data_IF_518210687690
#
_entry.id   IF_518210687690
#
_cell.length_a   1.000
_cell.length_b   1.000
_cell.length_c   1.000
_cell.angle_alpha   90.00
_cell.angle_beta   90.00
_cell.angle_gamma   90.00
#
_symmetry.space_group_name_H-M   'P 1'
#
loop_
_entity.id
_entity.type
_entity.pdbx_description
1 polymer ?
#
# COMPACT_ATOMS: atom_id res chain seq x y z
N UNK A 1 57.66 -26.43 -54.88
CA UNK A 1 56.81 -25.68 -54.26
C UNK A 1 55.60 -25.82 -53.76
N UNK A 2 55.32 -26.37 -52.75
CA UNK A 2 54.02 -26.97 -51.76
C UNK A 2 53.50 -25.80 -51.32
N UNK A 3 52.29 -25.79 -51.14
CA UNK A 3 51.45 -24.15 -50.64
C UNK A 3 51.05 -25.14 -49.45
N UNK A 4 51.37 -24.38 -48.04
CA UNK A 4 50.36 -25.34 -46.83
C UNK A 4 49.41 -24.26 -46.71
N UNK A 5 48.20 -24.62 -46.99
CA UNK A 5 46.95 -24.02 -46.06
C UNK A 5 46.40 -24.71 -44.83
N UNK A 6 46.21 -23.21 -43.82
CA UNK A 6 45.87 -23.58 -42.71
C UNK A 6 44.51 -23.37 -42.65
N UNK A 7 43.91 -24.53 -42.10
CA UNK A 7 42.49 -24.40 -41.78
C UNK A 7 42.29 -23.12 -40.59
N UNK A 8 41.48 -22.41 -40.99
CA UNK A 8 40.61 -21.55 -39.95
C UNK A 8 39.55 -22.03 -38.84
N UNK A 9 39.72 -22.27 -38.05
CA UNK A 9 39.24 -22.05 -36.56
C UNK A 9 38.38 -20.81 -36.61
N UNK A 10 36.90 -21.01 -36.68
CA UNK A 10 35.69 -20.48 -36.47
C UNK A 10 35.72 -20.29 -35.33
N UNK A 11 35.99 -19.46 -34.33
CA UNK A 11 36.01 -19.21 -32.79
C UNK A 11 34.21 -18.95 -33.19
N UNK A 12 33.19 -19.31 -32.14
CA UNK A 12 31.74 -19.17 -32.33
C UNK A 12 31.77 -18.39 -31.07
N UNK A 13 30.64 -16.82 -31.54
CA UNK A 13 31.06 -15.96 -30.33
C UNK A 13 30.05 -16.40 -29.20
N UNK A 14 30.91 -15.84 -28.24
CA UNK A 14 29.71 -16.16 -26.64
C UNK A 14 28.19 -15.82 -27.22
N UNK A 15 27.42 -16.57 -26.21
CA UNK A 15 26.35 -16.33 -26.47
C UNK A 15 25.83 -14.88 -25.85
N UNK A 16 25.03 -13.83 -26.52
CA UNK A 16 24.85 -12.29 -25.76
C UNK A 16 23.84 -13.20 -24.23
N UNK A 17 24.62 -12.36 -22.95
CA UNK A 17 23.62 -12.41 -22.25
C UNK A 17 22.13 -12.21 -22.07
N UNK A 18 21.09 -13.12 -22.09
CA UNK A 18 19.80 -13.20 -21.46
C UNK A 18 19.62 -11.51 -21.01
N UNK A 19 18.99 -10.80 -21.28
CA UNK A 19 18.00 -9.73 -20.65
C UNK A 19 17.57 -10.05 -19.90
N UNK A 20 17.27 -10.73 -18.52
CA UNK A 20 16.64 -10.74 -17.59
C UNK A 20 15.63 -9.98 -17.50
N UNK A 21 14.49 -9.57 -17.97
CA UNK A 21 13.51 -8.64 -18.07
C UNK A 21 13.23 -8.58 -16.47
N UNK A 22 13.48 -7.75 -16.13
CA UNK A 22 12.84 -7.68 -14.35
C UNK A 22 11.43 -7.84 -14.33
N UNK A 23 10.55 -8.74 -13.95
CA UNK A 23 9.43 -8.84 -13.62
C UNK A 23 8.70 -8.11 -12.54
N UNK A 24 7.75 -7.03 -12.78
CA UNK A 24 7.13 -6.46 -11.38
C UNK A 24 5.53 -6.90 -11.43
N UNK A 25 5.12 -7.55 -9.79
CA UNK A 25 4.19 -7.95 -9.86
C UNK A 25 3.39 -6.85 -8.48
N UNK A 26 2.16 -6.61 -8.52
CA UNK A 26 1.53 -5.94 -7.33
C UNK A 26 0.86 -6.82 -6.04
N UNK A 27 1.44 -7.11 -5.03
CA UNK A 27 0.59 -7.52 -4.24
C UNK A 27 -0.27 -6.99 -3.55
N UNK A 28 -1.66 -7.56 -3.11
CA UNK A 28 -2.58 -6.91 -2.03
C UNK A 28 -3.29 -7.56 -1.07
N UNK A 29 -3.62 -7.29 -0.15
CA UNK A 29 -4.08 -8.15 0.85
C UNK A 29 -5.78 -7.74 0.69
N UNK A 30 -6.43 -8.65 1.02
CA UNK A 30 -8.07 -8.67 1.39
C UNK A 30 -8.75 -9.47 2.24
N UNK A 31 -10.00 -8.93 2.45
CA UNK A 31 -10.69 -9.92 3.60
C UNK A 31 -12.21 -9.80 2.69
N UNK A 32 -13.31 -11.32 3.47
CA UNK A 32 -14.50 -11.09 2.78
C UNK A 32 -15.23 -10.09 3.79
N UNK A 33 -16.23 -9.34 2.73
CA UNK A 33 -16.96 -8.45 4.00
C UNK A 33 -18.10 -9.77 4.33
N UNK A 34 -18.30 -10.80 3.53
CA UNK A 34 -19.59 -11.66 3.89
C UNK A 34 -19.06 -12.45 4.65
N UNK A 35 -19.55 -12.93 5.38
CA UNK A 35 -19.37 -14.40 6.24
C UNK A 35 -20.46 -15.66 6.07
N UNK A 36 -19.98 -16.45 5.42
CA UNK A 36 -20.83 -17.51 4.72
C UNK A 36 -20.76 -18.66 5.64
N UNK A 37 -21.60 -18.93 5.84
CA UNK A 37 -21.64 -20.28 7.19
C UNK A 37 -21.05 -21.61 7.40
N UNK A 38 -20.09 -21.91 5.89
CA UNK A 38 -19.04 -22.93 5.33
C UNK A 38 -17.66 -22.50 5.38
N UNK A 39 -17.85 -20.74 4.96
CA UNK A 39 -16.26 -20.60 4.95
C UNK A 39 -15.73 -19.53 6.34
N UNK A 40 -14.54 -19.90 6.48
CA UNK A 40 -13.83 -19.44 7.53
C UNK A 40 -13.29 -17.64 6.89
N UNK A 41 -13.49 -17.23 7.54
CA UNK A 41 -13.36 -15.60 7.06
C UNK A 41 -11.81 -15.49 7.41
N UNK A 42 -10.67 -14.83 6.52
CA UNK A 42 -9.46 -14.59 6.73
C UNK A 42 -9.12 -13.86 5.68
N UNK A 43 -7.78 -13.35 6.05
CA UNK A 43 -6.98 -12.50 5.08
C UNK A 43 -6.29 -13.26 4.22
N UNK A 44 -6.36 -12.79 2.28
CA UNK A 44 -5.42 -13.48 1.98
C UNK A 44 -5.00 -12.21 1.41
N UNK A 45 -3.68 -12.59 0.48
CA UNK A 45 -2.38 -12.23 -0.42
C UNK A 45 -2.79 -12.48 -2.07
N UNK A 46 -3.12 -11.37 -2.49
CA UNK A 46 -3.21 -11.82 -4.04
C UNK A 46 -2.28 -11.03 -4.76
N UNK A 47 -1.92 -11.37 -5.87
CA UNK A 47 -0.80 -11.22 -7.25
C UNK A 47 -1.82 -10.92 -8.28
N UNK A 48 -1.20 -9.53 -8.56
CA UNK A 48 -1.36 -8.76 -10.06
C UNK A 48 -0.57 -8.94 -10.24
N UNK A 49 -0.38 -9.11 -11.81
CA UNK A 49 0.37 -9.49 -13.07
C UNK A 49 0.54 -8.34 -14.20
N UNK A 50 0.78 -7.25 -14.06
CA UNK A 50 0.71 -5.96 -15.12
C UNK A 50 0.80 -6.80 -16.45
N UNK A 51 1.64 -7.73 -17.13
CA UNK A 51 2.31 -8.11 -18.18
C UNK A 51 1.06 -8.85 -18.83
N UNK A 52 0.07 -9.16 -17.98
CA UNK A 52 -1.11 -10.16 -18.61
C UNK A 52 -2.39 -10.15 -18.05
N UNK A 53 -2.55 -8.84 -17.66
CA UNK A 53 -3.54 -8.63 -16.95
C UNK A 53 -4.32 -9.52 -15.72
N UNK A 54 -3.70 -10.68 -15.20
CA UNK A 54 -4.34 -12.00 -14.30
C UNK A 54 -3.98 -11.20 -12.93
N UNK A 55 -5.24 -11.76 -11.90
CA UNK A 55 -5.03 -12.12 -10.66
C UNK A 55 -4.56 -13.43 -9.98
N UNK A 56 -4.14 -13.61 -9.16
CA UNK A 56 -4.09 -14.79 -8.73
C UNK A 56 -3.65 -14.79 -7.40
N UNK A 57 -4.28 -15.84 -6.43
CA UNK A 57 -4.38 -15.73 -4.94
C UNK A 57 -2.85 -16.38 -4.97
N UNK A 58 -2.28 -15.96 -3.68
CA UNK A 58 -0.93 -16.64 -3.38
C UNK A 58 -0.91 -17.32 -2.29
N UNK A 59 -1.43 -16.82 -1.06
CA UNK A 59 -1.64 -17.13 0.24
C UNK A 59 -2.58 -16.74 0.92
N UNK A 60 -2.87 -16.96 2.33
CA UNK A 60 -3.48 -16.75 3.73
C UNK A 60 -2.75 -16.46 4.71
N UNK A 61 -3.27 -15.38 4.96
CA UNK A 61 -1.81 -14.70 6.52
C UNK A 61 -2.73 -15.73 7.53
N UNK A 62 -1.78 -16.37 7.95
CA UNK A 62 -1.78 -17.06 9.29
C UNK A 62 -1.83 -16.24 10.07
N UNK A 63 -2.33 -17.92 11.68
CA UNK A 63 -1.63 -16.92 12.90
C UNK A 63 -3.04 -16.20 13.13
N UNK A 64 -4.36 -16.20 12.32
CA UNK A 64 -5.13 -15.18 12.91
C UNK A 64 -5.89 -16.26 13.50
N UNK A 65 -6.99 -16.01 14.80
CA UNK A 65 -7.66 -16.69 15.13
C UNK A 65 -9.29 -16.71 14.14
N UNK A 66 -10.31 -17.89 14.37
CA UNK A 66 -10.69 -17.99 13.39
C UNK A 66 -11.95 -16.80 13.68
N UNK A 67 -12.64 -16.84 12.60
CA UNK A 67 -13.59 -15.74 12.29
C UNK A 67 -12.59 -13.80 12.47
N UNK A 68 -11.51 -14.00 12.31
CA UNK A 68 -11.14 -12.56 12.62
C UNK A 68 -9.95 -12.43 11.30
N UNK A 69 -9.59 -11.13 11.06
CA UNK A 69 -9.42 -10.49 10.32
C UNK A 69 -8.41 -9.70 10.52
N UNK A 70 -7.20 -9.54 10.24
CA UNK A 70 -6.25 -8.42 10.54
C UNK A 70 -6.60 -7.03 9.26
N UNK A 71 -6.59 -5.95 9.90
CA UNK A 71 -6.90 -4.48 9.06
C UNK A 71 -5.57 -3.27 9.77
N UNK A 72 -5.65 -2.47 8.40
CA UNK A 72 -4.84 -0.91 8.54
C UNK A 72 -3.38 -0.78 9.36
N UNK A 73 -2.98 -2.76 8.62
CA UNK A 73 -1.43 -3.03 8.57
C UNK A 73 -0.19 -2.53 7.55
N UNK A 74 0.15 -2.28 8.23
CA UNK A 74 1.58 -2.50 6.76
C UNK A 74 1.97 -3.41 6.19
N UNK A 75 1.72 -3.41 4.43
CA UNK A 75 2.30 -4.45 4.02
C UNK A 75 3.84 -3.61 3.08
N UNK A 76 4.53 -4.54 3.09
CA UNK A 76 5.99 -3.98 2.10
C UNK A 76 6.31 -5.17 2.03
N UNK A 77 7.60 -4.92 1.04
CA UNK A 77 8.24 -5.89 0.39
C UNK A 77 9.54 -5.48 0.57
N UNK A 78 10.37 -6.13 0.83
CA UNK A 78 12.56 -6.40 0.64
C UNK A 78 12.31 -7.60 -0.13
N UNK A 79 13.39 -7.05 -0.81
CA UNK A 79 13.81 -8.42 -1.84
C UNK A 79 12.66 -9.12 -2.66
N UNK A 80 11.97 -10.45 -2.02
CA UNK A 80 11.57 -10.98 -2.40
C UNK A 80 10.96 -12.15 -1.23
N UNK A 81 10.81 -10.98 -0.47
CA UNK A 81 10.03 -11.41 0.67
C UNK A 81 9.00 -10.26 1.43
N UNK A 82 7.46 -10.39 1.44
CA UNK A 82 6.47 -9.51 2.03
C UNK A 82 6.74 -9.90 3.77
N UNK A 83 6.40 -8.66 4.19
CA UNK A 83 6.24 -8.28 5.37
C UNK A 83 4.91 -8.13 5.83
N UNK A 84 4.44 -8.05 6.72
CA UNK A 84 2.90 -7.85 7.26
C UNK A 84 3.05 -7.06 8.57
N UNK A 85 2.99 -6.12 9.02
CA UNK A 85 3.63 -5.34 10.11
C UNK A 85 2.19 -4.69 11.06
N UNK A 86 1.81 -5.54 12.31
CA UNK A 86 0.97 -4.21 13.20
C UNK A 86 -0.52 -4.60 12.30
N UNK A 87 -0.73 -3.42 12.96
CA UNK A 87 -2.41 -3.98 12.54
C UNK A 87 -3.59 -3.86 13.47
N UNK A 88 -4.59 -3.55 13.35
CA UNK A 88 -5.91 -4.18 14.27
C UNK A 88 -6.43 -5.31 14.05
N UNK A 89 -6.82 -6.20 14.71
CA UNK A 89 -7.32 -7.54 14.77
C UNK A 89 -8.92 -7.10 14.74
N UNK A 90 -9.48 -7.47 13.72
CA UNK A 90 -11.35 -7.04 13.98
C UNK A 90 -11.77 -8.81 14.05
N UNK A 91 -12.74 -9.16 14.92
CA UNK A 91 -13.75 -9.89 14.44
C UNK A 91 -15.02 -9.66 13.53
N UNK A 92 -15.06 -10.21 12.62
CA UNK A 92 -16.57 -10.17 11.82
C UNK A 92 -17.64 -11.13 12.06
N UNK A 93 -18.68 -10.16 12.53
CA UNK A 93 -19.61 -10.24 13.49
C UNK A 93 -20.43 -10.03 12.60
N UNK A 94 -21.84 -11.43 12.42
CA UNK A 94 -23.15 -11.34 11.63
C UNK A 94 -23.92 -10.37 12.57
N UNK A 95 -24.78 -9.06 12.09
CA UNK A 95 -25.96 -8.40 12.71
C UNK A 95 -27.25 -9.35 11.91
N UNK A 96 -27.73 -9.81 12.70
CA UNK A 96 -29.55 -9.78 12.10
C UNK A 96 -30.09 -8.51 12.34
N UNK A 97 -30.24 -7.47 10.98
CA UNK A 97 -31.33 -6.66 11.08
C UNK A 97 -33.03 -6.95 10.73
N UNK A 98 -33.42 -7.36 11.71
CA UNK A 98 -34.64 -7.77 11.93
C UNK A 98 -35.75 -6.56 10.95
N UNK A 99 -35.51 -5.83 10.37
CA UNK A 99 -35.88 -4.45 9.83
C UNK A 99 -36.18 -4.55 8.38
N UNK A 100 -35.01 -5.02 7.50
CA UNK A 100 -34.80 -5.62 6.17
C UNK A 100 -34.74 -6.69 5.83
N UNK A 101 -34.57 -8.17 6.64
CA UNK A 101 -34.11 -9.32 6.79
C UNK A 101 -32.48 -9.70 5.46
N UNK A 102 -31.90 -8.69 5.60
CA UNK A 102 -30.57 -9.01 5.34
C UNK A 102 -29.92 -8.88 6.25
N UNK A 103 -28.90 -10.27 6.45
CA UNK A 103 -28.01 -9.96 7.07
C UNK A 103 -26.61 -9.10 6.92
N UNK A 104 -26.36 -8.03 7.51
CA UNK A 104 -24.79 -7.49 7.86
C UNK A 104 -23.95 -7.54 8.49
N UNK A 105 -23.16 -7.31 8.03
CA UNK A 105 -21.69 -7.68 8.54
C UNK A 105 -21.03 -6.96 9.02
N UNK A 106 -20.39 -6.73 10.30
CA UNK A 106 -19.75 -5.62 10.68
C UNK A 106 -18.30 -5.61 11.56
N UNK A 107 -17.70 -5.29 11.09
CA UNK A 107 -16.32 -6.02 12.11
C UNK A 107 -16.26 -4.74 13.61
N UNK A 108 -15.83 -6.41 14.52
CA UNK A 108 -15.67 -5.26 16.02
C UNK A 108 -13.92 -5.23 16.39
N UNK A 109 -13.47 -4.02 16.79
CA UNK A 109 -12.07 -4.33 16.83
C UNK A 109 -11.76 -4.94 18.19
N UNK A 110 -10.86 -6.10 17.90
CA UNK A 110 -10.86 -6.80 19.19
C UNK A 110 -9.08 -6.24 19.94
N UNK A 111 -8.35 -6.14 19.06
CA UNK A 111 -6.65 -5.18 19.53
C UNK A 111 -6.25 -4.86 18.49
N UNK A 112 -5.18 -3.87 18.83
CA UNK A 112 -3.75 -3.48 18.45
C UNK A 112 -2.83 -4.16 18.36
N UNK A 113 -2.14 -5.08 17.20
CA UNK A 113 -1.21 -6.12 17.19
C UNK A 113 0.17 -5.65 17.39
N UNK A 114 1.44 -6.15 17.61
CA UNK A 114 2.40 -5.87 17.20
C UNK A 114 3.30 -7.28 16.83
N UNK A 115 2.59 -8.02 16.35
CA UNK A 115 3.04 -9.06 15.43
C UNK A 115 3.69 -8.61 14.30
N UNK A 116 4.77 -8.60 13.66
CA UNK A 116 5.20 -8.97 12.63
C UNK A 116 5.38 -10.20 11.83
N UNK A 117 5.06 -10.30 10.80
CA UNK A 117 5.35 -11.64 9.52
C UNK A 117 5.76 -11.25 8.61
N UNK A 118 6.79 -12.75 8.68
CA UNK A 118 7.19 -12.19 6.83
C UNK A 118 6.64 -13.53 6.30
N UNK A 119 6.64 -13.50 4.35
CA UNK A 119 6.35 -13.84 3.63
C UNK A 119 7.68 -14.05 3.01
N UNK A 120 8.22 -15.36 2.72
CA UNK A 120 9.36 -15.50 1.45
C UNK A 120 8.34 -16.09 0.61
N UNK A 121 8.36 -15.60 -0.87
CA UNK A 121 7.76 -15.49 -2.05
C UNK A 121 8.13 -16.79 -2.67
N UNK A 122 9.29 -16.89 -2.80
CA UNK A 122 10.35 -18.18 -3.52
C UNK A 122 9.51 -19.58 -2.76
N UNK A 123 10.07 -19.12 -1.83
CA UNK A 123 9.72 -21.04 -0.99
C UNK A 123 8.41 -21.14 -0.42
N UNK A 124 7.56 -20.15 -0.25
CA UNK A 124 5.99 -19.80 -0.20
C UNK A 124 5.67 -20.11 1.33
N UNK A 125 6.87 -20.13 1.97
CA UNK A 125 6.78 -20.21 3.96
C UNK A 125 6.67 -18.82 4.44
N UNK A 126 5.59 -18.86 5.21
CA UNK A 126 6.16 -17.76 6.38
C UNK A 126 6.64 -18.58 7.80
N UNK A 127 6.99 -17.60 8.39
CA UNK A 127 7.87 -16.58 9.33
C UNK A 127 7.23 -15.91 10.28
N UNK A 128 7.49 -16.07 11.81
CA UNK A 128 7.81 -14.80 12.42
C UNK A 128 8.92 -14.21 12.90
N UNK A 129 8.80 -12.96 12.75
CA UNK A 129 10.04 -11.86 13.00
C UNK A 129 9.58 -11.55 14.66
N UNK A 130 10.35 -10.28 15.15
CA UNK A 130 10.53 -10.08 16.40
C UNK A 130 9.27 -8.88 16.41
N UNK A 131 8.19 -8.91 17.58
CA UNK A 131 7.48 -8.08 17.06
C UNK A 131 7.92 -6.06 17.32
N UNK A 132 7.03 -5.18 16.89
CA UNK A 132 7.44 -3.99 17.27
C UNK A 132 7.21 -4.09 18.87
N UNK A 133 8.13 -2.51 18.93
CA UNK A 133 8.19 -2.48 20.43
C UNK A 133 6.91 -1.52 21.07
N UNK A 134 6.42 -0.93 19.51
CA UNK A 134 5.19 -0.30 19.88
C UNK A 134 4.06 -1.02 19.03
N UNK A 135 2.50 -1.24 19.79
CA UNK A 135 1.42 -1.92 18.82
C UNK A 135 1.12 -0.86 17.94
N UNK A 136 1.10 -0.68 16.74
CA UNK A 136 0.25 0.15 15.83
C UNK A 136 -0.73 -0.42 14.36
N UNK A 137 -1.66 1.03 14.18
CA UNK A 137 -2.29 0.32 13.06
C UNK A 137 -2.61 2.15 12.46
N UNK A 138 -2.93 2.21 11.20
CA UNK A 138 -2.89 3.01 10.49
C UNK A 138 -1.81 4.53 10.58
N UNK A 139 -0.62 3.67 10.77
CA UNK A 139 1.00 4.24 10.80
C UNK A 139 1.16 4.65 9.29
N UNK A 140 2.38 5.60 9.14
CA UNK A 140 3.15 5.59 8.39
C UNK A 140 4.18 4.81 8.71
N UNK A 141 4.53 4.21 6.89
CA UNK A 141 5.76 3.16 6.68
C UNK A 141 6.45 3.63 5.38
N UNK A 142 7.76 3.04 5.35
CA UNK A 142 8.51 2.88 4.06
C UNK A 142 9.57 1.86 4.06
N UNK A 143 9.99 1.10 2.88
CA UNK A 143 11.36 0.68 3.10
C UNK A 143 12.17 1.76 2.25
N UNK A 144 13.44 1.76 3.10
CA UNK A 144 15.00 2.69 2.47
C UNK A 144 15.91 1.71 2.89
N UNK A 145 16.75 1.27 2.13
CA UNK A 145 17.80 0.99 1.93
C UNK A 145 17.91 -0.30 2.18
N UNK A 146 17.04 -0.93 1.86
CA UNK A 146 16.88 -2.59 2.46
C UNK A 146 16.35 -2.36 3.94
N UNK A 147 15.92 -1.65 4.71
CA UNK A 147 15.57 -1.57 6.04
C UNK A 147 14.19 -0.82 5.99
N UNK A 148 13.74 -1.47 6.76
CA UNK A 148 11.54 -1.07 7.23
C UNK A 148 11.51 -0.09 8.19
N UNK A 149 11.24 1.26 8.16
CA UNK A 149 10.79 2.23 9.07
C UNK A 149 9.43 2.32 9.15
N UNK A 150 8.90 2.10 10.33
CA UNK A 150 7.71 2.83 10.71
C UNK A 150 7.45 3.94 11.63
N UNK A 151 5.84 4.64 11.68
CA UNK A 151 5.92 5.64 12.47
C UNK A 151 4.81 6.29 12.95
N UNK A 152 4.49 6.94 14.00
CA UNK A 152 3.28 7.37 13.88
C UNK A 152 1.69 5.90 14.50
N UNK A 153 0.92 6.55 14.13
CA UNK A 153 -0.40 5.71 14.38
C UNK A 153 -0.80 5.11 15.30
N UNK A 154 -1.64 4.56 16.04
CA UNK A 154 -2.53 4.64 16.88
C UNK A 154 -1.87 3.10 17.43
N UNK A 155 -2.00 3.38 18.56
CA UNK A 155 -1.53 2.01 19.54
C UNK A 155 -2.51 1.45 20.24
N UNK A 156 -3.64 2.22 20.55
CA UNK A 156 -4.88 1.73 21.39
C UNK A 156 -6.39 1.70 20.62
N UNK A 157 -6.82 1.05 20.81
CA UNK A 157 -8.37 0.84 20.32
C UNK A 157 -8.97 2.20 20.71
N UNK A 158 -10.25 2.98 19.98
CA UNK A 158 -11.09 3.87 20.96
C UNK A 158 -10.96 5.13 20.32
N UNK A 159 -10.78 5.84 21.34
CA UNK A 159 -10.41 7.51 21.00
C UNK A 159 -9.27 7.63 20.25
N UNK A 160 -9.03 8.06 18.80
CA UNK A 160 -7.97 8.49 17.92
C UNK A 160 -7.10 9.06 18.22
N UNK A 161 -5.75 8.34 19.04
CA UNK A 161 -4.76 9.36 19.89
C UNK A 161 -3.95 8.68 18.72
N UNK A 162 -3.08 9.14 18.23
CA UNK A 162 -2.14 8.96 17.42
C UNK A 162 -0.62 8.92 17.95
N UNK A 163 0.74 8.05 17.90
CA UNK A 163 1.70 8.16 18.72
C UNK A 163 2.75 8.62 17.88
N UNK A 164 3.69 9.83 18.64
CA UNK A 164 4.64 10.02 17.68
C UNK A 164 6.21 9.05 17.99
N UNK A 165 5.92 8.51 18.01
CA UNK A 165 7.23 7.09 18.18
C UNK A 165 7.47 6.35 16.69
N UNK A 166 8.72 5.78 16.89
CA UNK A 166 9.17 5.24 15.24
C UNK A 166 10.10 4.61 15.26
N UNK A 167 9.96 3.58 15.05
CA UNK A 167 10.99 2.08 14.99
C UNK A 167 11.60 1.54 13.39
N UNK A 168 12.62 1.35 13.28
CA UNK A 168 13.09 0.54 12.04
C UNK A 168 13.74 -1.18 12.43
N UNK A 169 13.39 -1.55 11.53
CA UNK A 169 13.75 -2.97 11.22
C UNK A 169 14.43 -3.31 9.96
N UNK A 170 15.93 -3.99 10.14
CA UNK A 170 16.42 -4.26 9.42
C UNK A 170 16.46 -5.65 9.29
N UNK A 171 16.20 -6.60 8.21
CA UNK A 171 16.00 -7.66 7.85
C UNK A 171 17.25 -8.77 7.71
N UNK A 172 18.94 -7.45 7.44
CA UNK A 172 19.53 -8.33 6.50
C UNK A 172 20.71 -8.23 8.62
N UNK A 173 20.43 -7.50 9.04
CA UNK A 173 21.53 -8.09 10.66
C UNK A 173 20.62 -9.52 11.57
N UNK A 174 21.89 -9.69 11.46
CA UNK A 174 21.49 -10.81 12.84
C UNK A 174 20.60 -10.49 14.06
N UNK A 175 19.87 -11.20 14.70
CA UNK A 175 19.36 -10.14 16.38
C UNK A 175 17.64 -10.27 16.06
N UNK A 176 17.15 -10.30 14.74
CA UNK A 176 15.61 -10.36 14.48
C UNK A 176 15.05 -8.64 15.67
N UNK A 177 14.93 -7.85 15.69
CA UNK A 177 15.03 -6.81 16.30
C UNK A 177 14.25 -5.78 15.97
N UNK A 178 13.38 -4.82 16.23
CA UNK A 178 13.28 -3.50 15.68
C UNK A 178 13.73 -2.54 16.98
N UNK A 179 14.72 -1.18 16.11
CA UNK A 179 15.18 -0.14 17.42
C UNK A 179 14.45 0.80 16.78
N UNK A 180 14.41 0.95 18.29
CA UNK A 180 13.64 2.53 18.59
C UNK A 180 14.67 3.64 18.05
N UNK A 181 13.68 4.85 17.57
CA UNK A 181 13.89 5.88 16.57
C UNK A 181 13.66 7.45 17.82
N UNK A 182 14.45 8.24 17.58
CA UNK A 182 13.79 9.21 17.88
C UNK A 182 12.20 9.55 17.52
N UNK A 183 11.62 9.94 18.65
CA UNK A 183 9.90 10.39 18.61
C UNK A 183 9.83 11.43 17.31
N UNK A 184 9.19 11.72 16.69
CA UNK A 184 8.73 12.75 15.49
C UNK A 184 7.87 13.46 16.41
N UNK A 185 8.04 14.75 15.99
CA UNK A 185 7.83 16.20 16.60
C UNK A 185 6.46 16.41 16.95
N UNK A 186 5.47 15.38 16.38
CA UNK A 186 3.95 15.31 16.32
C UNK A 186 3.31 14.12 16.44
N UNK A 187 2.56 13.68 17.55
CA UNK A 187 1.89 12.45 17.62
C UNK A 187 0.72 12.46 16.07
N UNK A 188 1.00 11.59 15.16
CA UNK A 188 0.17 11.29 13.82
C UNK A 188 -0.61 9.80 14.09
N UNK A 189 -2.11 10.14 13.41
CA UNK A 189 -2.11 8.82 12.56
C UNK A 189 -2.79 9.11 11.39
N UNK A 190 -3.28 8.02 10.69
CA UNK A 190 -3.36 7.97 9.43
C UNK A 190 -2.57 8.96 8.31
N UNK A 191 -1.48 8.36 8.64
CA UNK A 191 -0.27 9.55 8.08
C UNK A 191 0.22 8.81 7.13
N UNK A 192 0.89 9.40 5.97
CA UNK A 192 1.68 8.50 4.60
C UNK A 192 3.13 8.80 5.24
N UNK A 193 3.87 7.35 4.88
CA UNK A 193 5.23 7.57 4.79
C UNK A 193 5.73 7.16 3.40
N UNK A 194 6.52 8.15 2.50
CA UNK A 194 7.57 8.00 2.09
C UNK A 194 8.73 8.43 1.61
N UNK A 195 9.60 8.14 1.30
CA UNK A 195 10.91 8.28 1.08
C UNK A 195 11.09 9.53 -0.45
N UNK A 196 11.73 10.35 0.24
CA UNK A 196 11.94 11.40 -1.25
C UNK A 196 13.13 12.20 -1.04
N UNK A 197 13.81 12.48 -1.98
CA UNK A 197 14.78 13.27 -1.41
C UNK A 197 16.54 12.45 -0.36
N UNK A 198 16.15 10.97 -0.78
CA UNK A 198 16.76 10.14 0.04
C UNK A 198 16.48 10.44 2.17
N UNK A 199 15.62 11.20 1.66
CA UNK A 199 15.11 11.06 3.46
C UNK A 199 13.36 10.85 3.50
N UNK A 200 13.61 10.19 4.77
CA UNK A 200 12.24 9.29 4.87
C UNK A 200 10.82 11.16 5.71
N UNK A 201 9.72 10.92 4.74
CA UNK A 201 8.53 11.59 5.26
C UNK A 201 7.62 11.31 5.64
N UNK A 202 6.80 11.61 6.52
CA UNK A 202 5.93 11.50 7.14
C UNK A 202 4.45 12.56 6.92
N UNK A 203 3.76 12.45 6.34
CA UNK A 203 3.27 12.89 5.43
C UNK A 203 1.77 12.92 5.95
N UNK A 204 0.61 14.41 6.59
CA UNK A 204 -0.11 14.56 6.89
C UNK A 204 -0.56 13.88 8.23
N UNK A 205 -1.86 13.55 7.98
CA UNK A 205 -2.46 12.41 9.09
C UNK A 205 -3.29 13.47 10.16
N UNK A 206 -4.18 12.73 10.91
CA UNK A 206 -4.76 13.44 12.30
C UNK A 206 -3.54 13.55 13.39
N UNK A 207 -3.50 14.70 13.76
CA UNK A 207 -2.76 15.00 15.18
C UNK A 207 -3.39 15.41 16.34
N UNK A 208 -2.70 15.21 17.29
CA UNK A 208 -2.98 16.01 18.65
C UNK A 208 -3.00 16.75 18.94
N UNK A 209 -4.06 18.03 19.44
CA UNK A 209 -3.11 18.72 20.18
C UNK A 209 -5.15 19.98 19.95
N UNK A 210 -4.80 20.43 20.84
CA UNK A 210 -6.36 21.71 21.14
C UNK A 210 -5.88 22.89 20.37
N UNK A 211 -7.16 23.07 19.92
CA UNK A 211 -7.46 24.56 19.22
C UNK A 211 -6.65 24.44 17.89
N UNK A 212 -6.43 25.87 17.41
CA UNK A 212 -6.51 26.41 15.82
C UNK A 212 -5.17 25.61 15.55
N UNK A 213 -3.96 25.13 16.20
CA UNK A 213 -3.05 24.38 16.15
C UNK A 213 -3.21 23.40 14.75
N UNK A 214 -4.54 23.07 15.50
CA UNK A 214 -4.90 21.52 14.86
C UNK A 214 -4.78 21.81 13.05
N UNK A 215 -4.94 22.63 12.66
CA UNK A 215 -5.29 22.51 10.93
C UNK A 215 -3.75 22.50 11.02
N UNK A 216 -2.74 23.45 11.02
CA UNK A 216 -1.40 23.85 10.52
C UNK A 216 -0.68 22.54 10.38
N UNK A 217 -0.58 21.53 12.12
CA UNK A 217 -0.36 20.13 12.12
C UNK A 217 -0.56 19.01 10.87
N UNK A 218 -2.05 19.46 10.83
CA UNK A 218 -2.22 18.49 9.98
C UNK A 218 -2.03 18.62 8.43
N UNK A 219 -2.12 20.03 8.19
CA UNK A 219 -1.18 20.27 6.63
C UNK A 219 0.56 20.19 6.89
N UNK A 220 1.13 19.23 7.98
CA UNK A 220 2.46 19.24 7.96
C UNK A 220 2.61 17.74 8.01
N UNK A 221 4.14 18.04 7.94
CA UNK A 221 5.05 16.35 7.54
C UNK A 221 6.20 17.12 8.22
N UNK A 222 6.15 14.99 8.82
CA UNK A 222 7.68 15.23 9.48
C UNK A 222 8.72 14.71 8.86
N UNK A 223 10.12 14.86 9.16
CA UNK A 223 11.39 14.25 8.00
C UNK A 223 12.35 14.24 8.71
N UNK A 224 12.68 12.88 8.74
CA UNK A 224 13.73 11.98 9.53
C UNK A 224 14.76 12.19 8.41
N UNK A 225 16.16 12.90 9.56
CA UNK A 225 17.35 13.45 8.71
C UNK A 225 18.39 11.96 9.34
N UNK A 226 18.39 10.88 8.29
CA UNK A 226 19.55 9.99 9.16
C UNK A 226 20.90 10.15 9.64
N UNK A 227 20.79 11.17 9.01
CA UNK A 227 22.90 11.63 9.49
C UNK A 227 22.64 12.59 10.56
N UNK A 228 21.56 13.38 11.21
CA UNK A 228 21.70 13.43 12.23
C UNK A 228 21.01 12.65 13.30
N UNK A 229 20.22 11.54 12.96
CA UNK A 229 18.71 10.81 13.83
C UNK A 229 17.94 11.57 14.45
N UNK A 230 17.38 12.61 14.01
CA UNK A 230 16.29 13.49 14.52
C UNK A 230 15.33 14.14 13.07
N UNK A 231 13.76 14.40 13.82
CA UNK A 231 12.75 14.54 13.00
C UNK A 231 12.95 15.87 13.05
N UNK A 232 12.70 17.05 11.84
CA UNK A 232 12.14 18.33 11.53
C UNK A 232 10.81 17.95 11.14
N UNK A 233 10.34 19.23 11.44
CA UNK A 233 8.51 19.56 11.38
C UNK A 233 8.73 20.50 9.75
N UNK A 234 7.94 19.94 8.49
CA UNK A 234 8.01 20.52 7.07
C UNK A 234 6.46 21.21 7.54
N UNK A 235 6.54 22.30 7.71
CA UNK A 235 5.00 22.69 8.02
C UNK A 235 4.40 23.15 6.12
N UNK A 236 2.49 22.65 6.12
CA UNK A 236 2.29 23.14 4.77
C UNK A 236 3.09 22.15 3.67
N UNK A 237 3.46 21.30 3.74
CA UNK A 237 3.45 20.10 2.70
C UNK A 237 2.66 19.19 2.35
N UNK A 238 1.09 19.13 3.34
CA UNK A 238 0.08 18.85 2.86
C UNK A 238 -1.27 19.70 3.08
N UNK A 239 -1.73 19.66 1.93
CA UNK A 239 -3.14 20.89 2.00
C UNK A 239 -4.20 20.74 1.97
N UNK A 240 -4.58 19.63 2.68
CA UNK A 240 -5.66 18.85 2.78
C UNK A 240 -6.04 18.65 4.23
N UNK A 241 -7.20 19.12 4.92
CA UNK A 241 -7.51 19.12 5.85
C UNK A 241 -7.87 17.40 6.25
N UNK A 242 -7.90 16.60 5.25
CA UNK A 242 -8.18 15.52 5.34
C UNK A 242 -6.88 14.43 5.10
N UNK A 243 -6.68 13.51 5.52
CA UNK A 243 -5.20 12.93 5.55
C UNK A 243 -5.35 12.24 4.08
N UNK A 244 -4.12 11.83 3.37
CA UNK A 244 -3.99 11.70 2.02
C UNK A 244 -3.77 9.64 2.34
N UNK A 245 -4.58 9.37 1.04
CA UNK A 245 -5.07 8.05 1.19
C UNK A 245 -3.49 7.08 1.01
N UNK A 246 -2.58 7.15 -0.04
CA UNK A 246 -1.43 7.24 -0.05
C UNK A 246 -0.75 8.24 -0.89
N UNK A 247 0.70 8.52 -0.43
CA UNK A 247 1.84 9.44 -1.84
C UNK A 247 2.73 8.21 -1.74
N UNK A 248 2.96 8.25 -3.15
CA UNK A 248 4.14 7.34 -4.07
C UNK A 248 5.37 8.53 -4.52
N UNK A 249 6.38 7.79 -4.57
CA UNK A 249 7.69 8.16 -5.72
C UNK A 249 7.74 7.35 -6.65
N UNK A 250 7.78 8.67 -7.69
CA UNK A 250 7.97 8.31 -9.54
C UNK A 250 8.89 9.32 -9.77
N UNK A 251 10.38 8.77 -10.53
CA UNK A 251 11.20 9.45 -11.29
C UNK A 251 11.49 10.79 -10.66
N UNK A 252 11.88 10.58 -8.94
CA UNK A 252 12.57 11.68 -7.77
C UNK A 252 11.04 12.98 -7.27
N UNK A 253 9.96 12.57 -8.07
CA UNK A 253 8.54 13.43 -7.83
C UNK A 253 7.93 12.31 -6.77
N UNK A 254 7.08 13.23 -5.99
CA UNK A 254 5.66 12.76 -5.30
C UNK A 254 4.71 12.63 -5.97
N UNK A 255 3.85 11.27 -6.19
CA UNK A 255 2.15 11.79 -7.05
C UNK A 255 1.31 11.32 -5.58
N UNK A 256 -0.01 11.43 -5.31
CA UNK A 256 -0.82 11.17 -4.59
C UNK A 256 -2.38 11.85 -5.78
N UNK A 257 -2.81 10.53 -5.23
CA UNK A 257 -4.69 9.99 -5.97
C UNK A 257 -5.67 10.54 -5.11
N UNK A 258 -5.75 11.10 -3.92
CA UNK A 258 -7.15 10.80 -3.12
C UNK A 258 -6.75 10.78 -1.84
N UNK A 259 -7.89 10.86 -1.05
CA UNK A 259 -7.67 11.17 0.49
C UNK A 259 -8.13 9.83 1.35
N UNK A 260 -7.81 9.62 2.73
CA UNK A 260 -8.48 8.79 3.53
C UNK A 260 -9.87 8.07 3.37
N UNK A 261 -10.65 8.90 3.31
CA UNK A 261 -12.14 8.29 3.05
C UNK A 261 -11.83 7.28 1.75
N UNK A 262 -10.45 6.95 1.04
CA UNK A 262 -10.67 5.93 -0.50
C UNK A 262 -11.29 6.66 -1.44
N UNK A 263 -11.75 8.05 -1.48
CA UNK A 263 -12.13 8.70 -2.44
C UNK A 263 -11.12 9.03 -3.23
N UNK A 264 -11.15 8.89 -4.71
CA UNK A 264 -10.58 9.41 -5.86
C UNK A 264 -11.09 10.34 -5.93
N UNK A 265 -10.01 11.70 -6.26
CA UNK A 265 -10.09 13.09 -6.52
C UNK A 265 -11.01 13.02 -8.39
N UNK A 266 -10.71 12.10 -8.84
CA UNK A 266 -11.11 12.21 -10.37
C UNK A 266 -9.65 12.94 -10.94
N UNK A 267 -8.46 13.04 -10.89
CA UNK A 267 -7.36 13.70 -11.09
C UNK A 267 -5.75 12.94 -10.14
N UNK A 268 -4.24 12.98 -10.78
CA UNK A 268 -3.55 12.90 -9.88
C UNK A 268 -2.57 13.75 -9.76
N UNK A 269 -2.42 14.33 -8.18
CA UNK A 269 -1.99 15.63 -7.68
C UNK A 269 -0.39 15.27 -7.83
N UNK A 270 0.50 15.81 -8.15
CA UNK A 270 2.11 16.33 -7.66
C UNK A 270 2.71 17.39 -7.31
N UNK A 271 3.50 17.45 -6.23
CA UNK A 271 4.28 18.03 -5.62
C UNK A 271 5.19 18.50 -6.06
N UNK A 272 4.78 20.06 -5.87
CA UNK A 272 6.57 20.68 -6.47
C UNK A 272 7.18 21.01 -4.44
N UNK A 273 8.36 20.51 -4.61
CA UNK A 273 9.25 20.80 -3.14
C UNK A 273 9.37 22.71 -3.12
N UNK A 274 9.62 22.99 -4.44
CA UNK A 274 10.18 24.23 -4.40
C UNK A 274 9.12 25.72 -3.87
N UNK A 275 8.49 25.37 -4.61
CA UNK A 275 6.93 25.97 -4.03
C UNK A 275 6.36 25.59 -2.51
N UNK A 276 6.40 24.25 -2.49
CA UNK A 276 5.84 23.26 -1.31
C UNK A 276 4.21 23.22 -1.58
N UNK A 277 3.55 23.16 -2.71
CA UNK A 277 2.13 22.80 -3.10
C UNK A 277 1.79 21.71 -4.09
N UNK A 278 1.08 20.80 -3.94
CA UNK A 278 0.59 20.01 -4.80
C UNK A 278 -0.34 20.47 -5.74
N UNK A 279 -0.27 19.73 -6.78
CA UNK A 279 -0.93 20.43 -8.05
C UNK A 279 -1.45 19.45 -9.08
N UNK A 280 -2.34 19.69 -9.88
CA UNK A 280 -3.28 18.52 -10.73
C UNK A 280 -2.50 18.11 -11.68
N UNK A 281 -1.77 17.08 -12.06
CA UNK A 281 -1.04 16.96 -13.11
C UNK A 281 -1.80 16.82 -14.51
N UNK A 282 -1.50 16.99 -15.75
CA UNK A 282 -1.88 17.48 -16.96
C UNK A 282 -2.74 16.15 -17.22
N UNK A 283 -3.58 16.10 -17.66
CA UNK A 283 -4.36 14.86 -18.49
C UNK A 283 -4.63 13.57 -17.85
N UNK A 284 -4.33 13.80 -16.34
CA UNK A 284 -4.47 12.99 -15.15
C UNK A 284 -5.99 12.85 -14.94
N UNK A 285 -6.78 13.34 -15.18
CA UNK A 285 -8.59 13.19 -14.76
C UNK A 285 -8.82 12.38 -15.60
N UNK A 286 -9.32 11.45 -15.06
CA UNK A 286 -10.30 10.40 -15.45
C UNK A 286 -11.11 9.52 -14.62
N UNK A 287 -12.11 8.75 -14.95
CA UNK A 287 -13.10 8.61 -14.05
C UNK A 287 -12.57 7.33 -13.76
N UNK A 288 -12.05 6.54 -12.34
CA UNK A 288 -11.36 5.50 -12.01
C UNK A 288 -12.67 4.27 -12.04
N UNK A 289 -13.71 5.05 -11.34
CA UNK A 289 -15.02 4.40 -11.12
C UNK A 289 -16.10 4.43 -11.88
N UNK A 290 -17.01 3.47 -12.50
CA UNK A 290 -17.95 3.72 -13.85
C UNK A 290 -19.10 4.85 -12.75
N UNK A 291 -18.90 6.32 -14.00
CA UNK A 291 -20.77 6.68 -12.90
C UNK A 291 -21.83 5.91 -12.69
N UNK A 292 -22.94 6.45 -12.30
CA UNK A 292 -24.31 5.86 -12.86
C UNK A 292 -24.62 6.08 -13.97
N UNK A 293 -23.99 5.93 -15.13
CA UNK A 293 -24.35 6.40 -16.56
C UNK A 293 -25.74 5.41 -17.06
N UNK A 294 -26.17 4.29 -15.98
CA UNK A 294 -27.46 3.72 -16.44
C UNK A 294 -28.35 4.18 -15.18
N UNK A 295 -28.16 4.89 -14.57
CA UNK A 295 -28.98 4.91 -13.07
C UNK A 295 -29.12 4.16 -11.91
N UNK A 296 -27.59 2.86 -12.24
CA UNK A 296 -27.80 1.78 -11.24
C UNK A 296 -26.41 2.52 -10.27
N UNK A 297 -26.50 2.61 -8.95
CA UNK A 297 -25.64 2.99 -8.04
C UNK A 297 -24.95 2.27 -8.45
N UNK A 298 -23.16 2.43 -7.64
CA UNK A 298 -22.16 1.15 -7.28
C UNK A 298 -21.68 1.34 -5.88
N UNK A 299 -21.26 0.49 -5.19
CA UNK A 299 -21.04 0.58 -4.18
C UNK A 299 -18.62 0.39 -4.69
N UNK A 300 -18.25 1.73 -4.00
CA UNK A 300 -16.90 1.54 -4.15
C UNK A 300 -16.01 0.04 -3.30
N UNK A 301 -15.19 -0.08 -3.27
CA UNK A 301 -14.69 -1.37 -2.28
C UNK A 301 -13.32 -1.13 -1.84
N UNK A 302 -12.80 -0.85 -2.98
CA UNK A 302 -10.72 0.22 -2.60
C UNK A 302 -10.26 0.51 -3.53
N UNK A 303 -9.76 1.39 -3.49
CA UNK A 303 -8.71 2.17 -3.92
C UNK A 303 -7.30 2.05 -3.83
N UNK A 304 -6.13 1.98 -4.24
CA UNK A 304 -4.94 1.67 -4.13
C UNK A 304 -3.96 1.86 -5.14
N UNK A 305 -2.48 2.57 -4.75
CA UNK A 305 -1.52 2.61 -6.03
C UNK A 305 -0.42 2.50 -5.70
N UNK A 306 0.08 2.03 -6.81
CA UNK A 306 1.03 1.29 -7.01
C UNK A 306 2.30 1.99 -8.03
N UNK A 307 3.42 2.40 -7.64
CA UNK A 307 4.86 2.85 -8.49
C UNK A 307 5.30 1.40 -8.87
N UNK A 308 5.60 1.53 -10.35
CA UNK A 308 5.97 0.44 -11.71
C UNK A 308 6.70 1.47 -12.45
N UNK A 309 8.16 1.82 -12.61
CA UNK A 309 8.82 2.46 -13.42
C UNK A 309 8.35 3.98 -13.73
N UNK A 310 8.57 4.13 -14.82
CA UNK A 310 7.66 5.77 -14.74
C UNK A 310 5.55 5.44 -14.46
N UNK A 311 5.42 4.38 -14.71
CA UNK A 311 3.74 4.58 -14.56
C UNK A 311 3.49 3.96 -12.74
N UNK A 312 1.98 4.96 -12.68
CA UNK A 312 1.33 4.61 -11.45
C UNK A 312 0.28 3.84 -11.85
N UNK A 313 0.43 2.84 -11.32
CA UNK A 313 -1.09 1.62 -11.37
C UNK A 313 -2.14 1.68 -10.50
N UNK A 314 -3.45 1.87 -10.97
CA UNK A 314 -4.44 2.33 -9.40
C UNK A 314 -5.10 0.79 -9.91
N UNK A 315 -5.32 0.08 -8.63
CA UNK A 315 -6.07 -1.03 -8.77
C UNK A 315 -7.38 -0.42 -7.48
N UNK A 316 -8.23 -0.72 -8.15
CA UNK A 316 -9.69 -0.28 -7.84
C UNK A 316 -10.79 -1.44 -8.02
N UNK A 317 -11.44 -1.70 -6.96
CA UNK A 317 -12.98 -2.66 -7.02
C UNK A 317 -14.18 -1.69 -6.30
N UNK A 318 -15.30 -2.25 -7.35
CA UNK A 318 -16.60 -1.69 -6.71
C UNK A 318 -17.32 -2.83 -7.09
N UNK A 319 -18.58 -2.98 -6.60
CA UNK A 319 -20.09 -3.87 -6.89
C UNK A 319 -20.99 -2.84 -7.43
N UNK A 320 -21.76 -3.29 -8.24
CA UNK A 320 -23.29 -3.10 -8.57
C UNK A 320 -23.98 -3.33 -7.42
N UNK A 321 -25.20 -2.51 -7.54
CA UNK A 321 -26.24 -2.70 -6.66
C UNK A 321 -26.98 -4.45 -7.08
N UNK A 322 -27.58 -4.47 -8.53
CA UNK A 322 -27.93 -5.64 -9.35
C UNK A 322 -26.82 -6.70 -8.53
N UNK A 323 -25.99 -6.86 -8.64
CA UNK A 323 -25.18 -8.08 -7.97
C UNK A 323 -24.13 -8.04 -7.29
N UNK A 324 -24.51 -7.91 -5.87
CA UNK A 324 -23.95 -7.69 -4.63
C UNK A 324 -22.77 -9.00 -4.27
N UNK A 325 -23.09 -9.83 -4.91
CA UNK A 325 -22.28 -11.10 -4.55
C UNK A 325 -21.12 -10.94 -4.77
N UNK A 326 -20.42 -10.03 -6.51
CA UNK A 326 -19.88 -9.83 -7.35
C UNK A 326 -18.42 -8.59 -7.03
N UNK A 327 -17.25 -8.68 -7.43
CA UNK A 327 -16.41 -7.88 -7.21
C UNK A 327 -16.05 -7.30 -8.72
N UNK A 328 -15.82 -6.36 -9.32
CA UNK A 328 -15.36 -6.25 -9.95
C UNK A 328 -14.28 -5.13 -9.86
N UNK A 329 -13.10 -5.62 -10.34
CA UNK A 329 -11.80 -5.15 -10.21
C UNK A 329 -11.19 -4.53 -11.83
N UNK A 330 -11.15 -3.20 -11.73
CA UNK A 330 -10.65 -2.39 -12.62
C UNK A 330 -9.13 -1.94 -12.32
N UNK A 331 -8.00 -2.21 -13.16
CA UNK A 331 -6.82 -1.94 -13.51
C UNK A 331 -6.69 -0.59 -14.47
N UNK A 332 -5.99 0.48 -13.63
CA UNK A 332 -5.41 1.38 -14.84
C UNK A 332 -4.35 1.92 -14.39
N UNK A 333 -3.59 2.17 -15.52
CA UNK A 333 -1.98 2.92 -15.42
C UNK A 333 -2.09 4.13 -16.21
N UNK A 334 -1.04 5.22 -15.89
CA UNK A 334 -0.84 6.38 -15.77
C UNK A 334 0.55 6.45 -15.77
N UNK A 335 1.13 6.55 -17.25
CA UNK A 335 2.55 7.59 -17.60
C UNK A 335 2.60 8.56 -17.01
N UNK A 336 3.65 8.80 -16.18
CA UNK A 336 4.02 9.91 -15.45
C UNK A 336 5.71 10.75 -16.09
N UNK A 337 5.81 9.60 -17.38
CA UNK A 337 7.33 10.35 -18.47
C UNK A 337 6.76 11.73 -19.42
N UNK A 338 5.18 10.96 -19.81
CA UNK A 338 5.03 11.88 -21.02
C UNK A 338 4.20 13.01 -20.41
N UNK A 339 4.31 14.31 -21.23
CA UNK A 339 3.74 15.53 -21.23
C UNK A 339 2.16 15.30 -22.01
N UNK A 340 0.93 15.77 -21.05
CA UNK A 340 0.00 15.70 -20.76
C UNK A 340 -0.60 14.12 -20.44
N UNK A 341 0.45 13.33 -19.93
CA UNK A 341 0.19 12.10 -19.49
C UNK A 341 -0.88 11.13 -20.78
N UNK A 342 -0.43 9.70 -20.08
CA UNK A 342 -1.09 8.82 -21.18
C UNK A 342 -1.88 7.98 -20.13
N UNK A 343 -3.20 8.13 -20.31
CA UNK A 343 -3.99 6.77 -19.24
C UNK A 343 -4.08 5.11 -20.60
N UNK A 344 -3.50 4.12 -19.54
CA UNK A 344 -3.96 2.76 -20.14
C UNK A 344 -5.20 2.35 -19.26
N UNK A 345 -6.24 1.46 -19.84
CA UNK A 345 -7.12 1.19 -18.90
C UNK A 345 -7.16 -0.94 -19.28
N UNK A 346 -6.99 -1.32 -18.41
CA UNK A 346 -7.23 -2.76 -18.61
C UNK A 346 -8.32 -3.19 -18.73
N UNK A 347 -8.76 -4.57 -19.61
CA UNK A 347 -10.06 -4.88 -19.03
C UNK A 347 -10.63 -5.52 -17.59
N UNK A 348 -11.64 -5.33 -17.26
CA UNK A 348 -12.12 -5.42 -15.61
C UNK A 348 -12.27 -6.73 -15.75
N UNK A 349 -11.99 -7.32 -14.11
CA UNK A 349 -11.93 -8.94 -13.87
C UNK A 349 -13.43 -8.74 -13.07
N UNK A 350 -13.94 -9.65 -13.29
CA UNK A 350 -15.16 -10.45 -12.16
C UNK A 350 -14.89 -11.18 -11.15
N UNK A 351 -15.17 -11.13 -10.37
CA UNK A 351 -14.52 -11.89 -9.47
C UNK A 351 -15.88 -12.37 -8.12
N UNK A 352 -15.97 -14.22 -7.53
CA UNK A 352 -16.62 -13.97 -7.08
C UNK A 352 -16.68 -13.14 -5.50
N UNK A 353 -17.52 -12.87 -4.82
CA UNK A 353 -17.39 -13.03 -3.47
C UNK A 353 -17.28 -10.94 -3.12
N UNK A 354 -17.41 -10.27 -1.92
CA UNK A 354 -16.67 -8.92 -1.96
C UNK A 354 -15.38 -8.98 -1.02
N UNK A 355 -15.06 -8.43 -1.48
CA UNK A 355 -13.44 -8.27 -1.26
C UNK A 355 -13.09 -6.90 -0.22
N UNK A 356 -12.84 -6.92 0.52
CA UNK A 356 -12.14 -5.40 1.26
C UNK A 356 -10.60 -5.46 1.50
N UNK A 357 -9.95 -4.59 1.20
CA UNK A 357 -8.80 -4.26 1.18
C UNK A 357 -8.54 -4.15 1.99
N UNK A 358 -7.40 -4.88 2.68
CA UNK A 358 -6.77 -4.49 4.53
C UNK A 358 -5.77 -3.80 4.58
N UNK A 359 -5.03 -3.99 3.61
CA UNK A 359 -3.59 -2.91 3.50
C UNK A 359 -3.43 -2.39 2.45
N UNK A 360 -2.47 -0.75 1.87
CA UNK A 360 -2.12 -0.73 0.78
C UNK A 360 -1.16 -2.03 0.03
N UNK A 361 -1.21 -2.15 -1.45
CA UNK A 361 -0.50 -3.04 -2.18
C UNK A 361 0.90 -2.87 -1.91
N UNK A 362 2.17 -3.60 -2.05
CA UNK A 362 3.22 -3.11 -2.45
C UNK A 362 3.48 -3.91 -3.44
N UNK A 363 5.21 -3.10 -4.36
CA UNK A 363 5.24 -3.97 -5.76
C UNK A 363 6.49 -4.57 -5.15
N UNK A 364 6.58 -5.99 -5.92
CA UNK A 364 7.81 -6.88 -5.85
C UNK A 364 8.42 -6.80 -7.38
N UNK A 365 10.03 -6.87 -7.08
CA UNK A 365 10.27 -7.37 -8.12
C UNK A 365 11.01 -8.37 -8.27
N UNK A 366 10.62 -9.20 -9.10
CA UNK A 366 10.38 -10.69 -9.31
C UNK A 366 11.99 -11.19 -10.63
N UNK A 367 12.97 -11.58 -10.15
CA UNK A 367 14.13 -12.27 -10.64
C UNK A 367 14.19 -13.50 -11.39
#
# INVERSE_FOLDING_TARGET
MGSLTFPSSSRAAPPSPKNSTSRYSIFASFCSTIVTSDATVTNWIACYDPSNNTWSNVTSIPYLPENHVLKDFAMVSVSNTLYIIGGRLCKKEKTQNVQYGSDEFFDSDIDVISSVLRYDISSNQWSKCAPLNVPRYNFAYVVKDKKIYVAGGQSTLGRARGTSSSEVYDPLVDGDQWTLLPNMNRSRCKCVGVTWQGKIHVVGGFVQGGGFSQYVDRCSAELYDMSRGQWDLVAGMWQLDVPANQIVQVGGRLFSSGDCLNAWKGHIEVYDGKLNIWYMVEGSQKNIFPFEENGQPIHRLYLTMAPIGTHLYFLAGYRTVDDPSKTISTVYSFDTSTTGGAWKSFEPIQEEGERELCSHCCVVQLY
#
